data_IF_849963898970
#
_entry.id   IF_849963898970
#
_cell.length_a   1.000
_cell.length_b   1.000
_cell.length_c   1.000
_cell.angle_alpha   90.00
_cell.angle_beta   90.00
_cell.angle_gamma   90.00
#
_symmetry.space_group_name_H-M   'P 1'
#
loop_
_entity.id
_entity.type
_entity.pdbx_description
1 polymer ?
#
# COMPACT_ATOMS: atom_id res chain seq x y z
N UNK A 1 -23.34 -26.66 52.66
CA UNK A 1 -23.47 -26.84 51.04
C UNK A 1 -23.87 -25.47 50.35
N UNK A 2 -25.51 -25.65 50.51
CA UNK A 2 -26.19 -24.99 49.86
C UNK A 2 -25.90 -22.74 50.94
N UNK A 3 -25.30 -23.08 51.74
CA UNK A 3 -25.36 -21.70 52.14
C UNK A 3 -24.24 -20.78 52.02
N UNK A 4 -23.01 -21.74 51.42
CA UNK A 4 -22.02 -21.13 50.69
C UNK A 4 -22.29 -20.78 49.57
N UNK A 5 -23.02 -21.51 49.30
CA UNK A 5 -23.25 -21.18 47.48
C UNK A 5 -23.85 -19.78 47.62
N UNK A 6 -25.04 -19.96 48.55
CA UNK A 6 -25.75 -19.03 48.71
C UNK A 6 -25.08 -17.36 48.88
N UNK A 7 -24.31 -17.78 50.19
CA UNK A 7 -23.00 -16.48 50.25
C UNK A 7 -22.00 -16.05 49.37
N UNK A 8 -21.88 -16.87 48.49
CA UNK A 8 -21.01 -16.71 47.14
C UNK A 8 -21.68 -16.03 46.07
N UNK A 9 -23.18 -16.53 46.34
CA UNK A 9 -23.65 -15.42 44.84
C UNK A 9 -24.22 -14.37 45.28
N UNK A 10 -24.49 -14.03 46.26
CA UNK A 10 -24.85 -12.13 46.99
C UNK A 10 -23.39 -11.87 47.16
N UNK A 11 -22.15 -12.04 47.59
CA UNK A 11 -21.01 -11.50 47.16
C UNK A 11 -21.11 -11.08 46.18
N UNK A 12 -21.12 -11.90 45.28
CA UNK A 12 -20.75 -11.92 43.53
C UNK A 12 -21.53 -10.88 42.61
N UNK A 13 -22.99 -10.70 43.65
CA UNK A 13 -23.53 -9.57 42.60
C UNK A 13 -23.49 -8.38 43.80
N UNK A 14 -23.04 -8.26 44.87
CA UNK A 14 -22.24 -6.92 45.44
C UNK A 14 -21.54 -6.67 44.78
N UNK A 15 -20.01 -7.89 44.09
CA UNK A 15 -18.86 -7.31 43.41
C UNK A 15 -19.15 -6.64 42.49
N UNK A 16 -20.84 -7.46 41.68
CA UNK A 16 -20.67 -6.73 40.36
C UNK A 16 -21.34 -5.37 40.02
N UNK A 17 -22.22 -4.69 41.41
CA UNK A 17 -22.66 -3.42 40.84
C UNK A 17 -21.38 -2.43 41.28
N UNK A 18 -20.45 -2.65 42.24
CA UNK A 18 -19.21 -1.71 42.40
C UNK A 18 -18.58 -1.23 41.22
N UNK A 19 -18.78 -2.58 39.93
CA UNK A 19 -18.45 -2.62 38.50
C UNK A 19 -18.90 -1.85 37.64
N UNK A 20 -20.12 -1.05 37.59
CA UNK A 20 -21.46 -0.99 36.92
C UNK A 20 -21.16 1.04 36.82
N UNK A 21 -20.60 1.72 38.06
CA UNK A 21 -21.04 3.04 37.63
C UNK A 21 -19.66 3.95 38.33
N UNK A 22 -18.12 3.21 37.63
CA UNK A 22 -17.33 4.37 37.59
C UNK A 22 -17.61 5.54 36.11
N UNK A 23 -18.32 6.86 37.09
CA UNK A 23 -18.66 7.68 36.14
C UNK A 23 -17.34 7.75 35.43
N UNK A 24 -17.53 7.96 34.51
CA UNK A 24 -16.38 8.19 33.07
C UNK A 24 -15.30 9.34 33.93
N UNK A 25 -14.59 9.13 34.17
CA UNK A 25 -13.84 10.71 34.68
C UNK A 25 -13.74 12.21 34.09
N UNK A 26 -14.28 12.78 34.11
CA UNK A 26 -14.56 14.16 33.33
C UNK A 26 -13.26 14.21 32.72
N UNK A 27 -13.07 14.38 31.74
CA UNK A 27 -12.20 14.92 30.46
C UNK A 27 -11.40 16.01 31.30
N UNK A 28 -9.94 15.85 31.72
CA UNK A 28 -9.04 17.16 32.28
C UNK A 28 -9.15 18.29 31.56
N UNK A 29 -9.34 19.74 31.63
CA UNK A 29 -9.01 20.36 30.99
C UNK A 29 -7.79 21.08 30.07
N UNK A 30 -6.36 19.96 30.78
CA UNK A 30 -5.63 20.04 29.87
C UNK A 30 -5.82 18.30 28.88
N UNK A 31 -6.57 17.25 28.78
CA UNK A 31 -7.07 16.52 27.67
C UNK A 31 -7.94 17.10 26.93
N UNK A 32 -8.52 17.91 27.29
CA UNK A 32 -9.72 19.17 26.30
C UNK A 32 -9.11 19.89 25.61
N UNK A 33 -7.91 20.48 26.26
CA UNK A 33 -7.06 21.31 25.60
C UNK A 33 -6.01 21.18 24.30
N UNK A 34 -5.09 19.86 25.09
CA UNK A 34 -4.11 18.93 23.60
C UNK A 34 -5.15 18.51 22.62
N UNK A 35 -6.61 17.81 22.73
CA UNK A 35 -7.42 17.48 21.92
C UNK A 35 -7.86 18.82 20.96
N UNK A 36 -8.23 19.71 21.81
CA UNK A 36 -8.33 21.07 21.03
C UNK A 36 -7.04 21.28 20.36
N UNK A 37 -6.04 21.64 20.38
CA UNK A 37 -4.60 22.19 19.55
C UNK A 37 -4.73 20.65 18.89
N UNK A 38 -4.88 19.28 19.20
CA UNK A 38 -4.61 18.63 17.96
C UNK A 38 -5.76 18.72 16.93
N UNK A 39 -6.75 18.45 16.86
CA UNK A 39 -7.60 19.72 16.08
C UNK A 39 -7.55 20.78 15.29
N UNK A 40 -7.08 21.63 15.79
CA UNK A 40 -6.74 22.74 15.41
C UNK A 40 -5.55 22.60 14.65
N UNK A 41 -4.79 22.21 14.99
CA UNK A 41 -3.34 21.77 13.69
C UNK A 41 -3.88 20.87 12.75
N UNK A 42 -4.87 19.84 12.97
CA UNK A 42 -4.73 19.10 11.87
C UNK A 42 -5.98 20.17 10.74
N UNK A 43 -6.74 20.86 10.95
CA UNK A 43 -7.42 22.00 10.53
C UNK A 43 -6.48 23.01 9.31
N UNK A 44 -5.81 23.70 10.43
CA UNK A 44 -4.46 24.05 9.77
C UNK A 44 -3.78 23.32 8.70
N UNK A 45 -3.23 22.45 9.14
CA UNK A 45 -2.49 21.73 8.28
C UNK A 45 -3.38 20.98 6.95
N UNK A 46 -4.84 21.11 7.31
CA UNK A 46 -5.13 20.47 5.69
C UNK A 46 -5.73 21.78 5.23
N UNK A 47 -6.10 22.82 5.57
CA UNK A 47 -6.52 23.94 4.99
C UNK A 47 -5.37 24.75 4.41
N UNK A 48 -4.25 25.05 4.63
CA UNK A 48 -2.78 25.80 4.59
C UNK A 48 -1.47 24.53 3.89
N UNK A 49 -1.86 23.54 4.72
CA UNK A 49 -0.20 22.67 4.17
C UNK A 49 -0.58 21.48 3.20
N UNK A 50 -2.10 20.66 3.02
CA UNK A 50 -1.95 19.45 2.16
C UNK A 50 -2.00 19.78 1.06
N UNK A 51 -2.76 21.13 0.43
CA UNK A 51 -3.49 21.28 -1.25
C UNK A 51 -1.87 21.90 -1.20
N UNK A 52 -0.69 22.41 -1.27
CA UNK A 52 0.16 23.06 -1.41
C UNK A 52 1.21 22.22 -2.16
N UNK A 53 1.48 20.65 -1.80
CA UNK A 53 2.87 20.21 -2.02
C UNK A 53 2.15 19.16 -3.79
N UNK A 54 2.47 20.16 -4.67
CA UNK A 54 2.61 19.27 -5.67
C UNK A 54 3.39 18.59 -5.86
N UNK A 55 3.14 17.64 -6.52
CA UNK A 55 3.89 15.86 -7.08
C UNK A 55 4.79 16.78 -8.14
N UNK A 56 6.00 16.40 -7.79
CA UNK A 56 7.20 16.59 -9.17
C UNK A 56 6.35 15.56 -10.37
N UNK A 57 5.97 16.43 -11.56
CA UNK A 57 5.22 15.39 -12.74
C UNK A 57 6.95 14.91 -13.35
N UNK A 58 7.55 15.56 -12.93
CA UNK A 58 9.25 14.78 -13.44
C UNK A 58 9.54 13.57 -12.68
N UNK A 59 9.15 13.25 -11.67
CA UNK A 59 9.24 12.08 -10.91
C UNK A 59 7.88 11.36 -10.60
N UNK A 60 7.01 11.74 -10.47
CA UNK A 60 5.50 11.18 -10.45
C UNK A 60 4.91 10.65 -11.76
N UNK A 61 4.38 9.37 -12.09
CA UNK A 61 3.46 9.30 -12.70
C UNK A 61 2.10 10.03 -13.22
N UNK A 62 2.03 10.80 -13.07
CA UNK A 62 0.12 11.41 -12.82
C UNK A 62 -0.31 11.39 -14.06
N UNK A 63 0.55 11.34 -15.23
CA UNK A 63 -0.30 10.90 -16.52
C UNK A 63 -1.04 9.40 -16.54
N UNK A 64 -0.21 8.55 -15.89
CA UNK A 64 -0.77 7.68 -15.97
C UNK A 64 -2.30 7.48 -15.07
N UNK A 65 -2.15 8.04 -14.54
CA UNK A 65 -3.81 8.33 -13.95
C UNK A 65 -5.04 7.50 -14.76
N UNK A 66 -5.09 8.42 -15.33
CA UNK A 66 -6.38 8.22 -16.81
C UNK A 66 -6.07 6.79 -17.65
N UNK A 67 -5.07 6.76 -18.05
CA UNK A 67 -4.85 5.50 -18.41
C UNK A 67 -4.89 3.92 -17.80
N UNK A 68 -4.47 3.30 -16.41
CA UNK A 68 -4.94 3.14 -15.50
C UNK A 68 -6.07 3.09 -14.85
N UNK A 69 -6.87 4.31 -14.91
CA UNK A 69 -8.43 3.77 -14.61
C UNK A 69 -9.19 3.22 -15.96
N UNK A 70 -9.03 3.85 -16.94
CA UNK A 70 -9.03 2.81 -18.38
C UNK A 70 -8.58 1.35 -18.28
N UNK A 71 -7.50 1.01 -18.05
CA UNK A 71 -6.90 -0.49 -17.92
C UNK A 71 -8.13 -1.08 -16.82
N UNK A 72 -8.51 -0.57 -15.50
CA UNK A 72 -9.40 -1.38 -14.28
C UNK A 72 -10.70 -1.96 -14.93
N UNK A 73 -11.19 -0.94 -16.46
CA UNK A 73 -12.50 -1.32 -16.46
C UNK A 73 -12.43 -2.60 -17.68
N UNK A 74 -11.27 -2.82 -18.58
CA UNK A 74 -11.05 -3.79 -19.41
C UNK A 74 -10.68 -4.79 -18.68
N UNK A 75 -9.54 -5.02 -17.35
CA UNK A 75 -9.05 -6.35 -16.45
C UNK A 75 -10.09 -6.60 -15.55
N UNK A 76 -10.86 -5.70 -15.08
CA UNK A 76 -11.65 -6.03 -13.71
C UNK A 76 -11.30 -5.27 -12.66
N UNK A 77 -12.30 -4.84 -11.33
CA UNK A 77 -11.20 -4.69 -10.38
C UNK A 77 -10.92 -6.03 -9.61
N UNK A 78 -9.89 -5.67 -8.79
CA UNK A 78 -8.30 -6.81 -7.95
C UNK A 78 -7.40 -7.22 -9.07
N UNK A 79 -7.41 -6.55 -10.39
CA UNK A 79 -6.43 -6.92 -11.05
C UNK A 79 -5.03 -6.86 -10.33
N UNK A 80 -4.05 -7.99 -10.33
CA UNK A 80 -2.67 -7.83 -9.62
C UNK A 80 -1.92 -6.73 -10.93
N UNK A 81 -1.37 -6.14 -10.09
CA UNK A 81 -0.47 -5.04 -11.13
C UNK A 81 0.85 -5.47 -10.53
N UNK A 82 1.90 -5.46 -11.64
CA UNK A 82 3.38 -5.89 -10.79
C UNK A 82 3.91 -4.11 -10.82
N UNK A 83 4.13 -3.23 -9.87
CA UNK A 83 5.08 -1.70 -9.63
C UNK A 83 6.42 -2.46 -8.89
N UNK A 84 7.25 -1.15 -9.26
CA UNK A 84 8.64 -1.13 -7.97
C UNK A 84 8.33 -0.54 -7.07
N UNK A 85 8.91 -0.99 -6.22
CA UNK A 85 9.03 -1.36 -4.53
C UNK A 85 8.66 0.54 -4.55
N UNK A 86 8.70 1.93 -4.38
CA UNK A 86 8.83 3.21 -4.71
C UNK A 86 7.49 3.37 -5.49
N UNK A 87 6.67 2.82 -6.06
CA UNK A 87 5.61 3.49 -6.72
C UNK A 87 4.31 2.67 -6.18
N UNK A 88 4.42 2.07 -5.33
CA UNK A 88 3.53 1.47 -3.93
C UNK A 88 2.65 2.46 -3.54
N UNK A 89 2.86 3.23 -2.52
CA UNK A 89 2.08 4.23 -2.09
C UNK A 89 1.60 5.57 -3.01
N UNK A 90 2.07 5.46 -4.08
CA UNK A 90 1.09 6.41 -5.36
C UNK A 90 0.19 6.04 -6.08
N UNK A 91 0.69 4.24 -6.34
CA UNK A 91 -0.64 3.72 -6.91
C UNK A 91 -1.74 3.18 -6.27
N UNK A 92 -1.45 3.19 -4.80
CA UNK A 92 -2.72 3.12 -3.44
C UNK A 92 -3.86 4.53 -3.46
N UNK A 93 -2.80 5.24 -3.75
CA UNK A 93 -3.87 6.17 -3.63
C UNK A 93 -4.41 7.16 -4.87
N UNK A 94 -3.90 6.77 -5.68
CA UNK A 94 -4.63 7.01 -7.13
C UNK A 94 -5.07 6.58 -7.80
N UNK A 95 -4.58 4.94 -7.59
CA UNK A 95 -5.32 4.01 -8.39
C UNK A 95 -5.73 2.81 -7.55
N UNK A 96 -6.78 3.12 -6.96
CA UNK A 96 -7.17 2.15 -5.60
C UNK A 96 -7.65 0.79 -5.56
N UNK A 97 -8.20 0.81 -6.89
CA UNK A 97 -8.87 -0.69 -7.38
C UNK A 97 -8.20 -1.98 -8.01
N UNK A 98 -6.88 -1.27 -8.22
CA UNK A 98 -5.53 -2.10 -8.38
C UNK A 98 -5.03 -2.82 -7.18
N UNK A 99 -4.57 -3.90 -7.69
CA UNK A 99 -3.94 -4.70 -6.42
C UNK A 99 -2.56 -4.77 -6.49
N UNK A 100 -1.62 -3.93 -5.86
CA UNK A 100 -0.48 -2.89 -6.07
C UNK A 100 0.70 -4.24 -5.48
N UNK A 101 1.51 -5.07 -5.95
CA UNK A 101 2.57 -5.84 -6.09
C UNK A 101 3.05 -5.56 -4.55
N UNK A 102 4.15 -4.25 -4.25
CA UNK A 102 5.50 -3.72 -3.44
C UNK A 102 4.87 -2.20 -3.45
N UNK A 103 5.18 -2.10 -1.76
CA UNK A 103 4.84 -0.84 -1.23
C UNK A 103 6.38 -0.60 -0.01
N UNK A 104 7.34 0.42 -1.01
CA UNK A 104 8.41 0.53 0.24
C UNK A 104 8.03 1.20 1.35
N UNK A 105 6.71 1.09 1.99
CA UNK A 105 6.45 0.95 3.77
C UNK A 105 6.36 -0.39 4.32
N UNK A 106 6.55 -1.53 3.07
CA UNK A 106 7.10 -2.94 3.83
C UNK A 106 8.47 -2.90 3.98
N UNK A 107 9.39 -1.91 3.38
CA UNK A 107 10.92 -1.61 3.20
C UNK A 107 11.74 -2.12 4.79
N UNK A 108 10.57 -1.67 5.95
CA UNK A 108 10.60 -1.82 7.49
C UNK A 108 11.30 -3.27 7.84
N UNK A 109 10.43 -3.94 6.82
CA UNK A 109 10.95 -5.79 7.24
C UNK A 109 11.72 -6.14 6.05
N UNK A 110 11.97 -5.45 5.08
CA UNK A 110 13.09 -5.90 4.03
C UNK A 110 14.47 -4.97 4.43
N UNK A 111 15.74 -5.79 3.41
CA UNK A 111 17.05 -5.38 4.22
C UNK A 111 17.57 -4.86 5.19
N UNK A 112 16.89 -6.14 6.30
CA UNK A 112 17.32 -6.18 7.97
C UNK A 112 18.80 -6.55 8.43
N UNK A 113 18.92 -7.65 7.18
CA UNK A 113 19.90 -8.37 6.99
C UNK A 113 20.51 -8.16 5.46
N UNK A 114 20.76 -6.76 5.22
CA UNK A 114 21.28 -6.59 3.69
C UNK A 114 19.95 -7.20 2.84
N UNK A 115 20.65 -7.27 1.67
CA UNK A 115 20.15 -8.02 0.61
C UNK A 115 20.20 -9.54 0.49
N UNK A 116 20.14 -10.36 2.05
CA UNK A 116 19.71 -11.51 2.24
C UNK A 116 19.30 -11.75 2.91
N UNK A 117 18.41 -10.91 3.50
CA UNK A 117 16.99 -11.34 4.67
C UNK A 117 16.05 -12.03 4.13
N UNK A 118 16.06 -12.86 2.78
CA UNK A 118 15.34 -13.60 2.39
C UNK A 118 13.52 -13.15 1.83
N UNK A 119 13.52 -11.91 2.12
CA UNK A 119 12.24 -11.29 2.02
C UNK A 119 11.77 -11.35 0.82
N UNK A 120 10.77 -11.41 0.27
CA UNK A 120 10.19 -10.72 -1.27
C UNK A 120 10.79 -10.12 -2.05
N UNK A 121 10.92 -8.40 -1.32
CA UNK A 121 11.30 -7.19 -1.82
C UNK A 121 12.66 -7.77 -2.23
N UNK A 122 13.15 -8.04 -1.18
CA UNK A 122 14.92 -8.01 -1.17
C UNK A 122 15.16 -9.42 -2.76
N UNK A 123 14.13 -10.18 -2.61
CA UNK A 123 14.40 -11.19 -4.02
C UNK A 123 13.58 -10.37 -5.32
N UNK A 124 13.14 -9.79 -5.21
CA UNK A 124 12.28 -9.13 -6.55
C UNK A 124 13.39 -7.81 -6.72
N UNK A 125 13.65 -6.80 -6.01
CA UNK A 125 15.15 -5.61 -6.11
C UNK A 125 16.16 -6.61 -7.06
N UNK A 126 16.58 -8.09 -6.30
CA UNK A 126 18.05 -8.64 -6.49
C UNK A 126 17.34 -9.05 -8.60
N UNK A 127 16.17 -9.95 -8.33
CA UNK A 127 15.91 -10.34 -9.76
C UNK A 127 15.60 -9.45 -10.85
N UNK A 128 15.17 -8.19 -10.30
CA UNK A 128 15.39 -6.74 -11.20
C UNK A 128 16.23 -6.17 -11.65
N UNK A 129 16.84 -5.71 -10.88
CA UNK A 129 18.19 -5.45 -11.17
C UNK A 129 19.27 -6.58 -12.10
N UNK A 130 19.45 -8.32 -11.94
CA UNK A 130 20.77 -9.09 -12.50
C UNK A 130 19.90 -9.98 -13.40
N UNK A 131 18.67 -10.30 -13.11
CA UNK A 131 18.01 -11.16 -13.87
C UNK A 131 16.45 -10.62 -14.58
N UNK A 132 15.73 -9.55 -15.15
CA UNK A 132 14.96 -9.11 -15.58
C UNK A 132 14.54 -9.68 -16.50
N UNK A 133 14.60 -11.05 -16.99
CA UNK A 133 13.87 -11.91 -17.56
C UNK A 133 13.27 -12.94 -16.42
N UNK A 134 13.90 -13.78 -15.64
CA UNK A 134 13.88 -14.32 -14.49
C UNK A 134 12.26 -13.63 -13.51
N UNK A 135 12.25 -12.21 -13.46
CA UNK A 135 11.54 -11.72 -13.15
C UNK A 135 10.28 -11.82 -13.81
N UNK A 136 10.83 -11.76 -14.73
CA UNK A 136 9.42 -11.41 -16.10
C UNK A 136 8.31 -12.65 -16.34
N UNK A 137 9.30 -13.83 -15.96
CA UNK A 137 8.60 -15.11 -16.00
C UNK A 137 8.12 -15.65 -14.62
N UNK A 138 8.43 -15.23 -13.61
CA UNK A 138 8.10 -15.25 -12.01
C UNK A 138 6.40 -14.33 -12.05
N UNK A 139 6.77 -13.00 -12.62
CA UNK A 139 5.50 -12.37 -12.81
C UNK A 139 4.18 -13.09 -13.38
N UNK A 140 4.64 -13.08 -14.53
CA UNK A 140 3.59 -14.32 -15.32
C UNK A 140 3.14 -15.81 -15.14
N UNK A 141 3.96 -16.45 -13.79
CA UNK A 141 3.26 -17.47 -13.05
C UNK A 141 2.93 -17.64 -12.00
N UNK A 142 3.19 -15.79 -11.57
CA UNK A 142 2.21 -15.83 -10.34
C UNK A 142 0.82 -15.34 -11.27
N UNK A 143 0.06 -14.98 -12.27
CA UNK A 143 -0.80 -14.44 -13.04
C UNK A 143 -0.67 -12.98 -13.19
N UNK A 144 0.41 -12.37 -12.73
CA UNK A 144 0.49 -11.02 -13.30
C UNK A 144 0.14 -10.66 -14.41
N UNK A 145 -0.81 -9.78 -15.04
CA UNK A 145 -0.92 -9.48 -16.19
C UNK A 145 -0.66 -7.80 -16.95
N UNK A 146 -0.11 -7.27 -15.83
CA UNK A 146 -0.02 -5.59 -16.02
C UNK A 146 1.47 -5.57 -14.91
N UNK A 147 2.31 -4.78 -15.86
CA UNK A 147 3.60 -3.78 -15.12
C UNK A 147 3.45 -2.81 -15.31
N UNK A 148 3.62 -1.70 -14.40
CA UNK A 148 4.11 -0.50 -14.33
C UNK A 148 5.45 -0.07 -14.15
N UNK A 149 6.30 0.37 -14.90
CA UNK A 149 7.45 0.15 -14.76
C UNK A 149 8.13 2.14 -15.02
N UNK A 150 9.32 2.31 -14.24
CA UNK A 150 10.12 3.42 -14.73
C UNK A 150 10.36 3.17 -16.17
N UNK A 151 10.64 4.30 -17.11
CA UNK A 151 11.15 3.88 -18.70
C UNK A 151 12.83 4.01 -18.31
N UNK A 152 13.54 3.57 -17.80
CA UNK A 152 14.51 3.54 -17.46
C UNK A 152 14.67 2.32 -16.76
N UNK A 153 14.02 1.57 -16.07
CA UNK A 153 13.83 0.22 -15.11
C UNK A 153 14.33 -1.04 -16.09
N UNK A 154 15.46 -2.01 -15.54
CA UNK A 154 15.74 -3.17 -15.93
C UNK A 154 14.92 -3.99 -16.80
N UNK A 155 12.96 -3.89 -16.19
CA UNK A 155 12.17 -4.72 -16.91
C UNK A 155 11.87 -3.82 -18.06
N UNK A 156 11.42 -2.71 -17.95
CA UNK A 156 11.09 -1.88 -19.26
C UNK A 156 11.84 -1.62 -20.29
N UNK A 157 13.74 -1.77 -19.94
CA UNK A 157 14.46 -2.19 -21.38
C UNK A 157 14.33 -3.40 -21.84
N UNK A 158 13.78 -4.84 -21.22
CA UNK A 158 13.91 -5.81 -21.15
C UNK A 158 12.63 -5.79 -22.33
N UNK A 159 11.13 -5.67 -22.10
CA UNK A 159 10.09 -5.71 -22.70
C UNK A 159 10.48 -4.78 -23.56
N UNK A 160 10.99 -3.90 -24.02
CA UNK A 160 11.58 -3.25 -25.35
C UNK A 160 12.21 -4.19 -26.15
N UNK A 161 13.32 -4.62 -25.56
CA UNK A 161 14.36 -5.47 -26.03
C UNK A 161 13.83 -7.21 -26.61
N UNK A 162 12.72 -7.64 -25.99
CA UNK A 162 12.68 -8.92 -26.18
C UNK A 162 11.51 -9.07 -28.05
N UNK A 163 11.74 -10.25 -28.41
CA UNK A 163 11.48 -10.57 -29.95
C UNK A 163 9.90 -11.58 -29.90
N UNK A 164 8.96 -11.36 -29.81
CA UNK A 164 8.31 -9.90 -30.22
C UNK A 164 8.64 -9.19 -29.31
N UNK A 165 8.87 -7.78 -29.92
CA UNK A 165 8.89 -6.41 -28.90
C UNK A 165 7.14 -5.95 -27.94
N UNK A 166 7.28 -6.39 -27.46
CA UNK A 166 6.14 -5.75 -26.48
C UNK A 166 6.01 -4.48 -26.62
N UNK A 167 5.32 -3.81 -26.83
CA UNK A 167 4.17 -2.39 -26.73
C UNK A 167 3.91 -2.15 -25.39
N UNK A 168 4.45 -0.67 -24.66
CA UNK A 168 3.30 -0.50 -23.70
C UNK A 168 2.41 -0.10 -23.95
N UNK A 169 1.18 -0.34 -23.23
CA UNK A 169 0.06 0.28 -23.72
C UNK A 169 -0.69 1.27 -23.29
N UNK A 170 0.65 1.74 -22.46
CA UNK A 170 0.27 3.40 -22.35
C UNK A 170 2.06 3.87 -21.63
N UNK A 171 2.68 4.90 -22.51
CA UNK A 171 3.99 5.55 -22.28
C UNK A 171 3.83 6.70 -21.65
N UNK A 172 4.16 7.07 -20.63
CA UNK A 172 4.23 8.50 -19.84
C UNK A 172 5.08 9.28 -19.99
N UNK A 173 5.62 9.87 -19.23
CA UNK A 173 6.61 11.20 -18.81
C UNK A 173 7.48 9.79 -18.28
N UNK A 174 7.32 9.95 -17.00
CA UNK A 174 8.15 8.57 -16.28
C UNK A 174 8.44 7.44 -16.41
N UNK A 175 6.68 7.11 -16.27
CA UNK A 175 6.43 5.55 -16.28
C UNK A 175 5.96 5.24 -17.66
N UNK A 176 6.11 3.53 -17.79
CA UNK A 176 4.95 3.17 -19.20
C UNK A 176 4.17 1.91 -18.35
N UNK A 177 3.24 1.42 -18.78
CA UNK A 177 2.35 0.34 -18.64
C UNK A 177 1.85 -0.66 -19.43
N UNK A 178 2.79 -1.80 -18.77
CA UNK A 178 3.07 -2.95 -20.09
C UNK A 178 2.06 -4.27 -19.53
N UNK A 179 1.42 -4.27 -20.94
CA UNK A 179 0.67 -5.97 -20.47
C UNK A 179 1.53 -7.01 -21.33
N UNK A 180 1.94 -7.78 -19.63
CA UNK A 180 3.18 -8.82 -19.62
C UNK A 180 2.56 -10.23 -19.80
N UNK A 181 1.34 -10.52 -19.86
CA UNK A 181 0.58 -11.96 -19.98
C UNK A 181 -0.92 -11.26 -20.62
N UNK A 182 -0.61 -11.30 -21.86
CA UNK A 182 -1.71 -11.18 -22.62
C UNK A 182 -3.17 -12.46 -23.06
N UNK A 183 -2.52 -13.86 -22.54
CA UNK A 183 -3.75 -15.23 -22.64
C UNK A 183 -4.62 -14.20 -21.82
N UNK A 184 -5.83 -14.23 -21.79
CA UNK A 184 -6.72 -14.42 -21.54
C UNK A 184 -7.20 -16.12 -22.00
#
# INVERSE_FOLDING_TARGET
>A
MFEEIWLNLVSSQKIREDWIIRQPAKPSVSMIATLSLIVASLLISSALGWYQVQLDLKKWPLDLIEPMQHLVRDYGPDTKIYNELNDGGFLIFYAPKWRVFQDDRCEIHAFRDGMNDGSWITKNRNLEMNAPDQLLLELQNQGIKIAITPKDSPLGKLLQSTSPTIKPAFSGNTHAIWIINPTL
#
